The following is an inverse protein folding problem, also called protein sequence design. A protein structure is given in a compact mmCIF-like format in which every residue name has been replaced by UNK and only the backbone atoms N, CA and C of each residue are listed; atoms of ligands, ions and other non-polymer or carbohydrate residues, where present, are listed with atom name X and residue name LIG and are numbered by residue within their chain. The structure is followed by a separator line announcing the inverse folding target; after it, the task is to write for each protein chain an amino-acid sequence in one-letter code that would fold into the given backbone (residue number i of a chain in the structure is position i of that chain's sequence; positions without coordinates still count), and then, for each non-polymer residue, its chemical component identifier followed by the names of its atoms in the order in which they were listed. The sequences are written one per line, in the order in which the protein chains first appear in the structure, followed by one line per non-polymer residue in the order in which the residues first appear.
data_IF_296489637000
#
_entry.id   IF_296489637000
#
_cell.length_a   1.000
_cell.length_b   1.000
_cell.length_c   1.000
_cell.angle_alpha   90.00
_cell.angle_beta   90.00
_cell.angle_gamma   90.00
#
_symmetry.space_group_name_H-M   'P 1'
#
loop_
_entity.id
_entity.type
_entity.pdbx_description
1 polymer ?
#
# COMPACT_ATOMS: atom_id res chain seq x y z
N UNK A 1 26.35 -4.64 -16.02
CA UNK A 1 25.94 -4.80 -14.73
C UNK A 1 24.43 -4.94 -14.76
N UNK A 2 23.83 -5.96 -14.49
CA UNK A 2 22.41 -5.99 -14.40
C UNK A 2 22.03 -5.89 -12.89
N UNK A 3 21.54 -4.59 -13.03
CA UNK A 3 20.71 -4.14 -11.06
C UNK A 3 19.59 -5.04 -11.09
N UNK A 4 19.57 -5.56 -9.81
CA UNK A 4 18.73 -6.17 -9.29
C UNK A 4 17.13 -6.04 -9.78
N UNK A 5 16.50 -6.27 -10.48
CA UNK A 5 14.93 -5.85 -11.12
C UNK A 5 14.33 -6.24 -9.61
N UNK A 6 13.57 -5.40 -8.86
CA UNK A 6 13.11 -5.98 -7.87
C UNK A 6 11.70 -6.30 -8.30
N UNK A 7 11.75 -7.68 -8.09
CA UNK A 7 10.04 -8.02 -8.46
C UNK A 7 8.93 -7.39 -7.55
N UNK A 8 8.84 -6.22 -7.86
CA UNK A 8 7.42 -5.83 -7.49
C UNK A 8 5.79 -6.64 -7.23
N UNK A 9 5.83 -7.22 -6.23
CA UNK A 9 4.44 -7.74 -6.76
C UNK A 9 2.72 -6.80 -6.70
N UNK A 10 2.00 -7.85 -7.39
CA UNK A 10 1.00 -6.70 -7.23
C UNK A 10 0.72 -5.75 -5.98
N UNK A 11 0.94 -6.94 -4.72
CA UNK A 11 0.62 -6.53 -3.67
C UNK A 11 1.34 -5.36 -2.78
N UNK A 12 2.63 -5.17 -3.98
CA UNK A 12 3.52 -3.86 -3.53
C UNK A 12 2.78 -2.43 -4.24
N UNK A 13 2.52 -2.67 -5.20
CA UNK A 13 2.33 -1.82 -6.33
C UNK A 13 0.91 -1.43 -5.35
N UNK A 14 -0.18 -2.42 -4.74
CA UNK A 14 -1.11 -1.59 -4.06
C UNK A 14 -1.11 -1.43 -2.85
N UNK A 15 0.18 -1.38 -2.10
CA UNK A 15 0.90 -0.43 -1.23
C UNK A 15 1.16 0.55 -1.26
N UNK A 16 1.88 0.85 -2.55
CA UNK A 16 2.61 2.16 -3.02
C UNK A 16 1.03 2.92 -3.14
N UNK A 17 0.35 2.62 -3.79
CA UNK A 17 -0.71 3.68 -4.23
C UNK A 17 -1.42 4.16 -3.26
N UNK A 18 -1.88 3.37 -2.06
CA UNK A 18 -2.41 3.92 -0.81
C UNK A 18 -2.08 4.47 0.38
N UNK A 19 -0.22 4.06 0.09
CA UNK A 19 0.35 4.87 0.66
C UNK A 19 0.52 6.52 0.41
N UNK A 20 0.90 6.31 -1.42
CA UNK A 20 0.53 8.01 -2.11
C UNK A 20 -0.57 8.83 -1.52
N UNK A 21 -1.41 8.03 -1.69
CA UNK A 21 -2.70 8.21 -1.54
C UNK A 21 -3.26 9.21 0.51
N UNK A 22 -2.99 8.31 1.03
CA UNK A 22 -2.71 8.87 2.57
C UNK A 22 -1.32 10.17 2.59
N UNK A 23 -0.06 9.67 2.47
CA UNK A 23 0.54 11.34 1.82
C UNK A 23 0.16 12.51 1.23
N UNK A 24 -0.50 12.42 0.47
CA UNK A 24 -1.41 13.13 -0.75
C UNK A 24 -2.29 14.54 0.21
N UNK A 25 -2.89 13.81 1.57
CA UNK A 25 -3.98 14.18 2.33
C UNK A 25 -3.60 14.35 3.49
N UNK A 26 -2.58 13.60 4.07
CA UNK A 26 -1.53 14.12 5.45
C UNK A 26 -0.35 14.29 5.77
N UNK A 27 0.11 14.89 6.57
CA UNK A 27 1.47 15.06 6.92
C UNK A 27 1.64 13.83 7.73
N UNK A 28 1.81 12.50 7.41
CA UNK A 28 2.25 11.71 8.07
C UNK A 28 3.65 10.69 6.97
N UNK A 29 4.69 10.64 8.30
CA UNK A 29 6.43 10.13 7.68
C UNK A 29 6.00 9.02 6.75
N UNK A 30 6.63 8.98 6.22
CA UNK A 30 6.59 7.66 4.88
C UNK A 30 6.96 6.29 5.66
N UNK A 31 7.42 6.38 6.91
CA UNK A 31 7.34 4.86 7.04
C UNK A 31 5.62 4.64 7.84
N UNK A 32 5.26 5.78 8.80
CA UNK A 32 3.98 5.48 9.04
C UNK A 32 2.59 5.20 7.83
N UNK A 33 3.09 6.70 7.26
CA UNK A 33 2.05 5.99 5.49
C UNK A 33 1.83 4.99 5.42
N UNK A 34 3.34 3.95 5.33
CA UNK A 34 3.30 2.84 4.77
C UNK A 34 3.01 1.54 5.44
N UNK A 35 2.98 1.94 6.54
CA UNK A 35 2.24 0.82 7.95
C UNK A 35 0.95 1.45 7.97
N UNK A 36 0.77 2.38 7.62
CA UNK A 36 -1.03 2.70 7.41
C UNK A 36 -1.48 1.82 6.56
N UNK A 37 -0.62 1.77 5.14
CA UNK A 37 -1.45 1.54 3.64
C UNK A 37 -1.20 0.00 3.93
N UNK A 38 -0.57 -0.36 4.78
CA UNK A 38 -0.56 -1.91 4.58
C UNK A 38 -1.74 -2.70 5.61
N UNK A 39 -1.96 -1.79 6.80
CA UNK A 39 -3.32 -2.25 7.62
C UNK A 39 -4.56 -1.68 6.95
N UNK A 40 -4.83 -1.09 6.16
CA UNK A 40 -6.04 -0.73 4.90
C UNK A 40 -5.96 -1.76 4.18
N UNK A 41 -5.17 -2.30 3.10
CA UNK A 41 -5.35 -3.34 2.89
C UNK A 41 -5.33 -4.49 3.19
N UNK A 42 -4.72 -4.90 4.80
CA UNK A 42 -5.64 -6.05 5.38
C UNK A 42 -7.07 -6.10 5.78
N UNK A 43 -7.44 -4.51 6.08
CA UNK A 43 -8.81 -4.37 6.42
C UNK A 43 -9.57 -4.67 5.19
N UNK A 44 -9.22 -4.45 3.79
CA UNK A 44 -9.92 -3.92 2.96
C UNK A 44 -10.24 -5.67 2.56
N UNK A 45 -9.03 -6.32 2.79
CA UNK A 45 -8.95 -7.85 2.14
C UNK A 45 -9.96 -8.46 3.46
N UNK A 46 -10.20 -8.11 4.37
CA UNK A 46 -10.94 -8.77 5.27
C UNK A 46 -12.59 -8.44 5.19
N UNK A 47 -12.68 -7.47 4.31
CA UNK A 47 -14.20 -7.13 4.11
C UNK A 47 -14.25 -8.07 2.98
N UNK A 48 -15.81 -8.92 2.85
CA UNK A 48 -15.93 -10.10 2.50
C UNK A 48 -16.86 -9.77 0.45
N UNK A 49 -15.75 -9.70 -0.32
CA UNK A 49 -16.46 -9.40 -2.11
C UNK A 49 -17.74 -8.70 -2.00
N UNK A 50 -19.04 -9.72 -1.46
CA UNK A 50 -20.28 -9.23 -1.75
C UNK A 50 -20.64 -7.91 -1.16
N UNK A 51 -19.67 -6.96 -0.81
CA UNK A 51 -20.01 -5.33 -0.28
C UNK A 51 -19.30 -4.71 -1.15
N UNK A 52 -19.13 -5.05 -2.35
CA UNK A 52 -18.12 -3.87 -3.34
C UNK A 52 -19.07 -4.14 -4.81
#
# INVERSE_FOLDING_TARGET
MTSPTMFRTPYDIRVDLVKDTIMARTKLDDKDAADLAVDILKVLTSIPEKMR
#
